data_IF_711094972017
#
_entry.id   IF_711094972017
#
_cell.length_a   1.000
_cell.length_b   1.000
_cell.length_c   1.000
_cell.angle_alpha   90.00
_cell.angle_beta   90.00
_cell.angle_gamma   90.00
#
_symmetry.space_group_name_H-M   'P 1'
#
loop_
_entity.id
_entity.type
_entity.pdbx_description
1 polymer ?
#
# COMPACT_ATOMS: atom_id res chain seq x y z
N UNK A 1 6.18 17.36 -23.74
CA UNK A 1 4.72 16.37 -23.65
C UNK A 1 5.29 15.62 -22.05
N UNK A 2 4.70 15.59 -21.00
CA UNK A 2 4.71 14.70 -20.28
C UNK A 2 4.16 12.85 -20.12
N UNK A 3 4.95 12.37 -19.80
CA UNK A 3 4.40 10.96 -19.45
C UNK A 3 4.29 10.65 -18.18
N UNK A 4 2.74 10.16 -18.21
CA UNK A 4 2.46 9.72 -17.01
C UNK A 4 1.90 8.17 -16.93
N UNK A 5 3.19 7.17 -17.76
CA UNK A 5 2.66 5.59 -17.27
C UNK A 5 3.58 5.46 -15.95
N UNK A 6 2.61 4.04 -15.63
CA UNK A 6 3.43 3.22 -14.73
C UNK A 6 4.05 2.25 -15.32
N UNK A 7 4.54 2.22 -16.29
CA UNK A 7 5.13 1.10 -16.96
C UNK A 7 6.58 0.53 -15.77
N UNK A 8 7.58 1.92 -15.43
CA UNK A 8 8.56 1.52 -15.18
C UNK A 8 8.57 1.85 -13.52
N UNK A 9 7.58 1.96 -13.10
CA UNK A 9 7.22 2.34 -11.47
C UNK A 9 8.14 1.02 -11.01
N UNK A 10 8.53 1.07 -9.44
CA UNK A 10 9.00 -0.21 -9.05
C UNK A 10 8.54 0.22 -7.42
N UNK A 11 8.36 -1.23 -6.62
CA UNK A 11 8.07 -0.98 -5.36
C UNK A 11 8.76 -2.16 -4.70
N UNK A 12 9.28 -1.78 -3.15
CA UNK A 12 10.18 -1.94 -2.52
C UNK A 12 9.74 -2.19 -0.85
N UNK A 13 9.54 -3.51 -0.13
CA UNK A 13 9.23 -3.44 1.02
C UNK A 13 10.05 -3.91 1.72
N UNK A 14 10.03 -3.50 2.97
CA UNK A 14 11.04 -4.04 4.10
C UNK A 14 9.60 -4.34 5.41
N UNK A 15 9.81 -5.59 5.84
CA UNK A 15 8.90 -6.00 7.17
C UNK A 15 10.33 -6.29 8.22
N UNK A 16 9.84 -5.54 8.87
CA UNK A 16 10.63 -5.38 10.74
C UNK A 16 10.39 -6.76 11.02
N UNK A 17 11.38 -7.69 11.38
CA UNK A 17 11.55 -8.77 12.22
C UNK A 17 10.67 -9.60 11.56
N UNK A 18 11.03 -9.77 10.24
CA UNK A 18 10.90 -10.90 9.34
C UNK A 18 11.40 -10.93 7.92
N UNK A 19 11.37 -10.11 7.19
CA UNK A 19 12.43 -9.70 6.25
C UNK A 19 13.00 -8.15 6.64
N UNK A 20 14.36 -8.12 7.38
CA UNK A 20 14.77 -6.86 7.67
C UNK A 20 15.73 -6.03 6.39
N UNK A 21 16.18 -6.80 5.49
CA UNK A 21 17.02 -6.49 4.10
C UNK A 21 15.26 -6.04 2.99
N UNK A 22 14.71 -6.36 3.42
CA UNK A 22 13.77 -6.05 2.27
C UNK A 22 13.46 -6.93 1.00
N UNK A 23 12.25 -6.62 -0.05
CA UNK A 23 12.22 -7.18 -1.06
C UNK A 23 11.33 -6.72 -1.95
N UNK A 24 11.88 -6.76 -2.85
CA UNK A 24 10.71 -5.99 -4.45
C UNK A 24 10.14 -6.40 -5.18
N UNK A 25 9.15 -5.94 -4.54
CA UNK A 25 7.57 -6.20 -5.50
C UNK A 25 7.68 -6.42 -6.93
N UNK A 26 6.98 -7.36 -7.81
CA UNK A 26 7.43 -8.22 -8.67
C UNK A 26 5.81 -8.45 -9.10
N UNK A 27 5.89 -8.49 -10.46
CA UNK A 27 4.20 -8.91 -11.17
C UNK A 27 3.18 -8.29 -10.85
N UNK A 28 2.99 -7.33 -10.63
CA UNK A 28 1.89 -6.16 -10.00
C UNK A 28 0.77 -6.61 -11.18
N UNK A 29 -0.44 -6.43 -10.72
CA UNK A 29 -1.86 -6.45 -11.75
C UNK A 29 -1.76 -5.39 -12.61
N UNK A 30 -2.04 -5.48 -14.01
CA UNK A 30 -1.88 -4.46 -14.60
C UNK A 30 -3.04 -3.20 -14.36
N UNK A 31 -3.91 -3.77 -13.61
CA UNK A 31 -4.98 -2.66 -13.19
C UNK A 31 -4.65 -1.94 -11.90
N UNK A 32 -4.60 -0.93 -11.33
CA UNK A 32 -4.43 -0.12 -9.75
C UNK A 32 -3.42 -1.24 -9.16
N UNK A 33 -2.34 -1.43 -9.63
CA UNK A 33 -1.24 -2.30 -9.05
C UNK A 33 -1.02 -1.76 -8.08
N UNK A 34 -0.67 -0.66 -7.02
CA UNK A 34 -0.67 0.26 -5.84
C UNK A 34 -1.47 0.88 -6.07
N UNK A 35 -2.25 1.06 -4.77
CA UNK A 35 -3.36 2.50 -4.94
C UNK A 35 -3.48 2.91 -3.87
N UNK A 36 -3.66 4.21 -3.51
CA UNK A 36 -3.98 4.62 -2.08
C UNK A 36 -5.16 5.49 -1.93
N UNK A 37 -5.81 5.06 -0.93
CA UNK A 37 -7.77 5.68 -0.60
C UNK A 37 -7.06 6.89 -0.46
N UNK A 38 -8.18 7.62 -0.25
CA UNK A 38 -7.98 9.31 -0.16
C UNK A 38 -8.16 9.39 0.80
N UNK A 39 -7.30 10.44 1.42
CA UNK A 39 -7.05 10.71 2.83
C UNK A 39 -7.95 11.86 3.06
N UNK A 40 -8.43 12.34 4.60
CA UNK A 40 -8.93 12.98 4.94
C UNK A 40 -7.89 13.92 5.93
N UNK A 41 -7.29 15.22 5.68
CA UNK A 41 -6.36 15.63 6.36
C UNK A 41 -7.33 16.82 7.08
N UNK A 42 -7.77 17.50 6.75
CA UNK A 42 -8.90 18.30 7.63
C UNK A 42 -10.65 18.01 7.78
N UNK A 43 -10.88 18.61 9.17
CA UNK A 43 -12.39 19.17 9.41
C UNK A 43 -12.83 20.12 9.23
N UNK A 44 -13.97 20.41 8.67
CA UNK A 44 -13.77 21.79 7.98
C UNK A 44 -15.52 21.90 8.47
N UNK A 45 -15.88 23.01 9.22
CA UNK A 45 -17.52 23.64 9.95
C UNK A 45 -17.73 24.66 9.70
N UNK A 46 -18.81 25.09 9.05
CA UNK A 46 -19.59 26.77 8.84
C UNK A 46 -20.12 26.95 10.02
N UNK A 47 -19.91 28.04 10.48
CA UNK A 47 -20.32 28.86 11.63
C UNK A 47 -22.17 29.12 11.01
N UNK A 48 -22.83 29.29 12.08
CA UNK A 48 -24.00 30.47 11.87
C UNK A 48 -23.60 32.46 11.22
N UNK A 49 -22.35 32.76 11.58
CA UNK A 49 -22.26 33.77 11.06
C UNK A 49 -21.88 33.64 9.64
N UNK A 50 -21.15 32.38 8.75
CA UNK A 50 -20.83 32.09 7.43
C UNK A 50 -19.55 32.18 7.26
N UNK A 51 -18.45 31.96 8.66
CA UNK A 51 -17.27 31.78 8.45
C UNK A 51 -17.32 30.39 8.84
N UNK A 52 -16.30 29.73 8.28
CA UNK A 52 -15.76 27.97 8.45
C UNK A 52 -14.92 28.26 9.42
N UNK A 53 -14.57 27.26 10.11
CA UNK A 53 -13.98 26.83 10.82
C UNK A 53 -13.01 25.29 9.99
N UNK A 54 -11.57 25.34 10.24
CA UNK A 54 -10.83 24.01 9.89
C UNK A 54 -10.02 23.78 10.89
N UNK A 55 -9.55 22.62 11.17
CA UNK A 55 -9.13 21.94 11.75
C UNK A 55 -8.15 20.73 11.42
N UNK A 56 -6.80 20.62 11.63
CA UNK A 56 -6.05 19.23 11.39
C UNK A 56 -6.05 17.79 11.55
N UNK A 57 -6.57 16.95 10.92
CA UNK A 57 -7.26 15.31 11.63
C UNK A 57 -5.93 14.77 10.90
N UNK A 58 -5.34 14.11 11.83
CA UNK A 58 -4.32 12.89 11.48
C UNK A 58 -5.18 11.54 10.92
N UNK A 59 -4.95 10.73 10.11
CA UNK A 59 -5.23 9.79 9.02
C UNK A 59 -4.92 8.75 8.98
N UNK A 60 -5.06 7.67 8.59
CA UNK A 60 -4.53 6.12 8.30
C UNK A 60 -4.30 6.53 6.77
N UNK A 61 -3.03 6.07 6.31
CA UNK A 61 -2.65 6.06 4.73
C UNK A 61 -3.03 4.62 4.63
N UNK A 62 -3.99 4.48 3.55
CA UNK A 62 -4.81 2.87 3.54
C UNK A 62 -4.24 2.28 1.93
N UNK A 63 -3.14 1.46 1.60
CA UNK A 63 -2.59 1.39 0.58
C UNK A 63 -3.43 -0.06 -0.01
N UNK A 64 -3.73 -0.42 -1.03
CA UNK A 64 -3.80 -1.69 -1.56
C UNK A 64 -2.85 -2.26 -2.46
N UNK A 65 -2.48 -3.34 -2.53
CA UNK A 65 -1.25 -3.87 -3.31
C UNK A 65 -1.46 -5.00 -4.11
N UNK A 66 -1.99 -4.93 -5.57
CA UNK A 66 -2.72 -6.28 -6.45
C UNK A 66 -1.43 -7.17 -7.23
N UNK A 67 -1.15 -8.42 -7.04
CA UNK A 67 -0.49 -8.65 -7.74
C UNK A 67 -0.87 -9.88 -8.74
N UNK A 68 -0.39 -10.64 -9.87
CA UNK A 68 -0.93 -11.58 -10.70
C UNK A 68 -0.43 -13.06 -9.16
N UNK A 69 -1.77 -13.68 -9.74
CA UNK A 69 -1.53 -14.98 -8.90
C UNK A 69 -0.13 -15.77 -8.79
N UNK A 70 0.44 -15.75 -9.85
CA UNK A 70 1.87 -16.15 -9.92
C UNK A 70 2.89 -15.57 -9.44
N UNK A 71 2.47 -14.51 -9.34
CA UNK A 71 3.83 -13.25 -8.87
C UNK A 71 4.74 -14.48 -7.77
N UNK A 72 6.41 -14.17 -7.99
CA UNK A 72 6.78 -14.62 -6.90
C UNK A 72 6.75 -14.10 -5.34
N UNK A 73 6.20 -12.13 -5.48
CA UNK A 73 6.15 -11.50 -4.36
C UNK A 73 5.19 -11.85 -3.50
N UNK A 74 4.20 -13.07 -4.26
CA UNK A 74 3.12 -13.33 -3.37
C UNK A 74 3.19 -14.28 -2.20
N UNK A 75 4.58 -15.02 -2.73
CA UNK A 75 4.91 -16.01 -1.16
C UNK A 75 5.10 -14.97 -0.28
N UNK A 76 6.18 -13.96 -0.09
CA UNK A 76 6.94 -12.74 0.92
C UNK A 76 5.28 -12.62 1.70
N UNK A 77 4.29 -12.15 0.70
CA UNK A 77 3.26 -11.57 1.52
C UNK A 77 1.98 -12.67 2.07
N UNK A 78 2.28 -13.70 1.72
CA UNK A 78 1.72 -14.88 2.63
C UNK A 78 2.28 -15.32 3.48
N UNK A 79 3.65 -15.13 3.61
CA UNK A 79 4.35 -15.87 5.09
C UNK A 79 4.44 -14.23 5.80
N UNK A 80 3.71 -13.04 5.41
CA UNK A 80 3.74 -12.57 6.52
C UNK A 80 2.43 -12.51 7.22
N UNK A 81 1.19 -12.77 5.96
CA UNK A 81 0.29 -12.83 6.53
C UNK A 81 0.00 -14.48 7.93
N UNK A 82 0.24 -15.25 7.05
CA UNK A 82 0.51 -16.22 8.13
C UNK A 82 1.26 -16.07 9.25
N UNK A 83 2.61 -15.46 9.38
CA UNK A 83 3.03 -14.99 10.65
C UNK A 83 2.64 -14.19 11.24
N UNK A 84 1.96 -13.33 11.55
CA UNK A 84 0.56 -12.40 11.93
C UNK A 84 -0.62 -12.89 12.30
N UNK A 85 -1.03 -14.20 11.96
CA UNK A 85 -1.80 -14.94 12.59
C UNK A 85 -1.14 -16.13 13.14
N UNK A 86 -0.08 -16.76 13.07
CA UNK A 86 0.34 -17.84 14.04
C UNK A 86 0.82 -16.70 15.51
N UNK A 87 1.89 -15.75 15.24
CA UNK A 87 2.37 -15.23 16.51
C UNK A 87 1.42 -14.26 17.02
N UNK A 88 0.09 -14.45 16.65
CA UNK A 88 -1.06 -13.16 16.84
C UNK A 88 -0.47 -11.86 17.71
N UNK A 89 0.17 -10.94 16.17
CA UNK A 89 0.79 -9.42 16.26
C UNK A 89 0.45 -8.99 14.91
N UNK A 90 1.39 -7.93 15.12
CA UNK A 90 1.14 -7.28 13.84
C UNK A 90 3.51 -6.77 13.44
N UNK A 91 3.59 -6.75 12.40
CA UNK A 91 4.70 -7.00 11.82
C UNK A 91 5.02 -5.63 10.86
N UNK A 92 5.64 -4.26 11.79
CA UNK A 92 6.32 -3.07 10.90
C UNK A 92 6.56 -3.02 9.69
N UNK A 93 5.75 -2.34 8.46
CA UNK A 93 6.20 -2.67 7.33
C UNK A 93 6.08 -0.77 6.76
N UNK A 94 7.38 -0.89 5.82
CA UNK A 94 7.71 -0.02 5.22
C UNK A 94 7.45 -0.57 3.31
N UNK A 95 7.08 0.77 2.65
CA UNK A 95 6.75 0.38 1.11
C UNK A 95 7.80 1.72 0.90
N UNK A 96 8.24 1.42 -0.07
CA UNK A 96 8.91 2.90 -0.83
C UNK A 96 8.57 2.21 -2.45
N UNK A 97 7.72 3.38 -3.01
CA UNK A 97 7.16 3.19 -4.51
C UNK A 97 8.10 4.21 -5.40
N UNK A 98 8.58 4.11 -6.56
CA UNK A 98 9.21 5.15 -7.25
C UNK A 98 8.41 4.82 -8.34
N UNK A 99 8.12 5.99 -8.66
CA UNK A 99 7.44 6.18 -10.38
C UNK A 99 8.27 7.32 -11.02
N UNK A 100 8.86 6.86 -12.20
CA UNK A 100 9.94 7.67 -12.71
C UNK A 100 9.07 8.53 -13.78
N UNK A 101 8.21 8.39 -14.13
CA UNK A 101 7.43 8.95 -14.73
C UNK A 101 7.20 10.50 -14.65
N UNK A 102 6.64 10.68 -13.20
CA UNK A 102 6.65 11.96 -12.76
C UNK A 102 7.81 12.45 -11.84
N UNK A 103 8.49 11.71 -11.99
CA UNK A 103 9.89 11.75 -10.98
C UNK A 103 9.96 12.02 -9.32
N UNK A 104 8.99 10.90 -8.74
CA UNK A 104 8.40 11.28 -7.57
C UNK A 104 9.10 9.65 -7.03
N UNK A 105 9.58 9.73 -5.92
CA UNK A 105 9.52 8.43 -4.53
C UNK A 105 8.70 8.57 -3.66
N UNK A 106 7.52 7.84 -3.29
CA UNK A 106 6.78 8.25 -2.39
C UNK A 106 7.31 6.92 -1.25
N UNK A 107 7.36 6.97 0.34
CA UNK A 107 7.55 6.38 1.14
C UNK A 107 6.34 6.45 2.05
N UNK A 108 5.89 5.05 2.76
CA UNK A 108 5.12 4.95 3.38
C UNK A 108 5.68 4.02 4.49
N UNK A 109 5.25 4.78 5.72
CA UNK A 109 6.18 4.29 7.19
C UNK A 109 5.21 3.85 8.13
N UNK A 110 5.49 2.86 9.03
CA UNK A 110 4.73 2.49 10.47
C UNK A 110 3.35 1.64 10.07
N UNK A 111 3.91 1.10 8.99
CA UNK A 111 2.74 0.34 8.42
C UNK A 111 2.23 -1.08 9.09
N UNK A 112 0.99 -1.84 8.75
CA UNK A 112 0.76 -3.08 9.19
C UNK A 112 -0.23 -3.48 8.19
N UNK A 113 0.61 -4.83 7.67
CA UNK A 113 -0.68 -5.89 6.97
C UNK A 113 -2.00 -5.90 7.50
N UNK A 114 -3.05 -5.22 7.14
CA UNK A 114 -4.38 -5.28 7.50
C UNK A 114 -5.11 -6.39 7.00
N UNK A 115 -5.38 -6.49 5.59
CA UNK A 115 -6.48 -7.16 4.76
C UNK A 115 -5.51 -7.95 3.86
N UNK A 116 -6.06 -9.35 3.35
CA UNK A 116 -5.16 -10.15 2.73
C UNK A 116 -6.36 -10.91 2.03
N UNK A 117 -6.39 -11.13 0.41
CA UNK A 117 -7.11 -11.72 0.03
C UNK A 117 -5.90 -13.09 0.04
N UNK A 118 -5.71 -14.10 0.19
CA UNK A 118 -4.69 -14.99 0.03
C UNK A 118 -4.98 -15.77 -1.42
N UNK A 119 -6.23 -16.38 -0.86
CA UNK A 119 -6.42 -17.49 -2.41
C UNK A 119 -7.41 -16.64 -3.36
N UNK A 120 -7.06 -16.87 -4.54
CA UNK A 120 -7.08 -16.04 -5.89
C UNK A 120 -8.44 -16.93 -6.14
N UNK A 121 -9.23 -16.15 -7.07
CA UNK A 121 -10.47 -16.36 -7.63
C UNK A 121 -10.07 -17.62 -8.41
N UNK A 122 -11.21 -18.32 -8.15
CA UNK A 122 -10.55 -20.03 -9.00
C UNK A 122 -11.76 -19.96 -10.37
N UNK A 123 -11.27 -19.30 -11.01
CA UNK A 123 -12.12 -19.29 -12.11
C UNK A 123 -11.03 -19.86 -13.39
N UNK A 124 -11.27 -19.94 -14.48
CA UNK A 124 -10.50 -20.58 -15.79
C UNK A 124 -9.38 -20.25 -15.74
N UNK A 125 -8.77 -19.01 -15.75
CA UNK A 125 -8.13 -18.12 -15.49
C UNK A 125 -7.73 -17.71 -14.10
N UNK A 126 -6.79 -17.56 -13.29
CA UNK A 126 -6.57 -17.11 -12.04
C UNK A 126 -6.64 -15.68 -11.58
N UNK A 127 -7.72 -14.82 -10.80
CA UNK A 127 -7.89 -13.58 -10.37
C UNK A 127 -6.45 -13.06 -9.81
N UNK A 128 -6.51 -12.36 -10.31
CA UNK A 128 -5.12 -11.43 -9.14
C UNK A 128 -5.45 -11.58 -7.62
N UNK A 129 -4.38 -11.39 -6.77
CA UNK A 129 -4.68 -11.42 -5.46
C UNK A 129 -4.51 -9.62 -4.64
N UNK A 130 -4.72 -9.29 -3.76
CA UNK A 130 -4.70 -7.91 -3.63
C UNK A 130 -4.36 -8.44 -1.89
N UNK A 131 -3.48 -7.12 -1.42
CA UNK A 131 -3.12 -7.13 0.50
C UNK A 131 -3.23 -5.57 0.71
N UNK A 132 -4.12 -4.87 1.61
CA UNK A 132 -4.54 -4.24 2.09
C UNK A 132 -3.39 -3.81 3.27
N UNK A 133 -2.64 -2.41 3.41
CA UNK A 133 -1.65 -2.28 4.60
C UNK A 133 -2.34 -0.79 5.09
N UNK A 134 -2.49 -0.50 6.22
CA UNK A 134 -2.61 0.68 6.72
C UNK A 134 -1.24 1.58 7.04
N UNK A 135 -0.92 2.81 6.79
CA UNK A 135 0.19 3.13 6.85
C UNK A 135 0.36 4.51 8.02
N UNK A 136 0.67 4.81 8.78
CA UNK A 136 0.81 6.19 9.43
C UNK A 136 1.34 7.26 9.31
N UNK A 137 2.11 6.90 8.11
CA UNK A 137 3.07 8.43 7.81
C UNK A 137 3.33 8.15 6.22
N UNK A 138 3.32 9.13 5.33
CA UNK A 138 3.49 9.10 3.58
C UNK A 138 4.32 10.11 3.39
N UNK A 139 5.52 10.27 2.91
CA UNK A 139 6.18 11.10 2.67
C UNK A 139 6.68 11.20 0.59
N UNK A 140 6.74 11.85 0.26
CA UNK A 140 6.59 12.58 -1.30
C UNK A 140 8.11 12.85 -0.73
N UNK A 141 9.00 12.66 -2.19
CA UNK A 141 10.24 13.24 -2.63
C UNK A 141 10.09 13.36 -4.15
#
# INVERSE_FOLDING_TARGET
MNNITSANATAYMVVKDLYPTGFALNNFSTDQAVDQSEDTIAETRMGVDGYMAAGYVPSIKAVTIKFEAASPSVQYLNNLYLASQKNRRTYEVTLVVKVPAVNRTYTYSGGVLKTGKVLPGLKKTLDPVSYGFDFEKMSVM
#
